data_IF_228863205214
#
_entry.id   IF_228863205214
#
_cell.length_a   1.000
_cell.length_b   1.000
_cell.length_c   1.000
_cell.angle_alpha   90.00
_cell.angle_beta   90.00
_cell.angle_gamma   90.00
#
_symmetry.space_group_name_H-M   'P 1'
#
loop_
_entity.id
_entity.type
_entity.pdbx_description
1 polymer ?
#
# COMPACT_ATOMS: atom_id res chain seq x y z
N UNK A 1 27.49 42.26 20.47
CA UNK A 1 26.73 42.04 20.71
C UNK A 1 25.28 41.86 19.42
N UNK A 2 24.81 41.03 19.10
CA UNK A 2 23.87 40.68 17.87
C UNK A 2 24.76 39.61 16.87
N UNK A 3 24.67 38.65 17.46
CA UNK A 3 23.73 37.36 17.28
C UNK A 3 23.78 36.33 16.12
N UNK A 4 24.05 35.60 15.29
CA UNK A 4 24.35 34.68 14.47
C UNK A 4 22.52 34.69 14.23
N UNK A 5 22.39 34.92 12.72
CA UNK A 5 20.84 34.39 11.73
C UNK A 5 21.92 33.14 11.21
N UNK A 6 21.49 31.97 12.10
CA UNK A 6 21.51 30.57 11.38
C UNK A 6 20.08 30.18 10.29
N UNK A 7 20.30 30.65 9.34
CA UNK A 7 19.15 29.82 8.41
C UNK A 7 19.09 28.19 8.47
N UNK A 8 18.29 27.95 9.46
CA UNK A 8 18.07 26.57 9.14
C UNK A 8 17.44 25.96 8.37
N UNK A 9 18.69 25.63 7.24
CA UNK A 9 17.51 25.18 6.14
C UNK A 9 16.89 23.89 6.92
N UNK A 10 15.20 23.37 6.45
CA UNK A 10 14.42 22.83 6.62
C UNK A 10 14.92 21.83 5.82
N UNK A 11 15.18 20.54 6.13
CA UNK A 11 14.89 19.02 5.42
C UNK A 11 14.18 18.94 4.94
N UNK A 12 14.21 18.98 3.56
CA UNK A 12 13.25 18.76 2.82
C UNK A 12 12.81 16.97 2.95
N UNK A 13 12.45 16.39 3.32
CA UNK A 13 12.24 15.24 3.38
C UNK A 13 11.01 14.73 2.37
N UNK A 14 12.26 13.78 1.29
CA UNK A 14 11.93 13.49 -0.03
C UNK A 14 11.24 12.43 0.21
N UNK A 15 9.97 11.75 0.41
CA UNK A 15 9.14 10.90 0.47
C UNK A 15 9.31 9.64 -0.65
N UNK A 16 9.57 8.80 -0.37
CA UNK A 16 10.03 7.62 -2.01
C UNK A 16 8.28 6.83 -2.14
N UNK A 17 8.10 6.94 -2.66
CA UNK A 17 7.04 5.55 -2.85
C UNK A 17 7.64 4.82 -3.80
N UNK A 18 6.88 3.09 -3.26
CA UNK A 18 7.75 2.15 -4.19
C UNK A 18 6.20 1.17 -4.36
N UNK A 19 5.68 1.20 -5.43
CA UNK A 19 4.49 0.35 -6.08
C UNK A 19 4.91 -1.66 -6.13
N UNK A 20 4.07 -2.19 -5.48
CA UNK A 20 4.53 -3.44 -5.16
C UNK A 20 3.38 -4.32 -5.71
N UNK A 21 2.34 -3.49 -6.82
CA UNK A 21 1.21 -4.06 -7.01
C UNK A 21 1.85 -4.07 -8.82
N UNK A 22 0.52 -5.09 -9.02
CA UNK A 22 0.92 -5.38 -10.92
C UNK A 22 0.48 -4.18 -11.72
N UNK A 23 0.13 -2.82 -11.39
CA UNK A 23 -0.79 -1.61 -12.06
C UNK A 23 -0.55 -0.38 -11.49
N UNK A 24 -0.14 0.47 -12.03
CA UNK A 24 -0.24 2.00 -12.15
C UNK A 24 -1.26 2.61 -11.25
N UNK A 25 -0.78 3.09 -9.99
CA UNK A 25 -1.65 4.00 -8.99
C UNK A 25 -1.32 4.80 -9.15
N UNK A 26 -3.06 5.62 -10.06
CA UNK A 26 -3.01 6.85 -9.96
C UNK A 26 -4.08 7.94 -8.90
N UNK A 27 -3.05 8.43 -8.12
CA UNK A 27 -4.18 9.31 -7.21
C UNK A 27 -4.71 10.29 -7.84
N UNK A 28 -5.94 11.07 -7.40
CA UNK A 28 -6.47 12.22 -8.18
C UNK A 28 -6.78 13.01 -6.92
N UNK A 29 -7.30 14.29 -7.60
CA UNK A 29 -7.70 15.75 -6.76
C UNK A 29 -9.25 15.11 -6.47
N UNK A 30 -10.06 16.30 -5.96
CA UNK A 30 -11.71 16.28 -6.13
C UNK A 30 -12.31 16.35 -7.42
N UNK A 31 -11.78 17.32 -7.95
CA UNK A 31 -11.96 17.58 -9.14
C UNK A 31 -11.64 16.56 -10.54
N UNK A 32 -11.26 15.89 -10.09
CA UNK A 32 -10.27 14.41 -11.03
C UNK A 32 -9.46 14.89 -12.02
N UNK A 33 -8.74 15.73 -11.44
CA UNK A 33 -7.28 15.86 -11.71
C UNK A 33 -6.18 15.23 -11.33
N UNK A 34 -5.27 14.73 -11.84
CA UNK A 34 -4.34 13.55 -11.76
C UNK A 34 -3.02 14.37 -10.61
N UNK A 35 -2.97 14.41 -9.77
CA UNK A 35 -2.20 14.04 -8.74
C UNK A 35 -0.47 13.78 -8.83
N UNK A 36 -0.68 12.62 -8.59
CA UNK A 36 0.95 11.45 -9.22
C UNK A 36 0.01 10.20 -9.63
N UNK A 37 0.69 9.44 -10.82
CA UNK A 37 1.17 7.99 -10.76
C UNK A 37 2.24 7.26 -10.50
N UNK A 38 1.67 6.73 -9.62
CA UNK A 38 3.15 5.29 -9.45
C UNK A 38 3.03 3.99 -10.54
N UNK A 39 4.01 4.06 -11.15
CA UNK A 39 4.01 2.83 -12.04
C UNK A 39 4.63 1.57 -11.06
N UNK A 40 3.99 0.47 -11.65
CA UNK A 40 4.71 -0.89 -10.53
C UNK A 40 6.18 -0.51 -10.77
N UNK A 41 6.75 -1.04 -9.44
CA UNK A 41 8.43 -1.24 -9.42
C UNK A 41 9.01 -2.23 -10.19
N UNK A 42 8.16 -2.94 -11.12
CA UNK A 42 8.60 -4.40 -11.51
C UNK A 42 8.93 -5.59 -10.36
N UNK A 43 8.67 -5.07 -9.05
CA UNK A 43 8.19 -6.19 -7.98
C UNK A 43 6.83 -6.09 -7.52
N UNK A 44 6.12 -7.13 -7.82
CA UNK A 44 4.98 -7.59 -6.86
C UNK A 44 5.24 -7.84 -5.66
N UNK A 45 4.66 -7.79 -4.37
CA UNK A 45 4.85 -8.73 -3.07
C UNK A 45 3.09 -9.12 -3.11
N UNK A 46 3.95 -10.63 -2.83
CA UNK A 46 2.62 -11.53 -2.43
C UNK A 46 3.35 -12.16 -1.35
N UNK A 47 2.34 -12.75 -0.64
CA UNK A 47 2.56 -13.29 0.38
C UNK A 47 2.12 -15.00 0.33
N UNK A 48 2.63 -15.82 0.62
CA UNK A 48 1.97 -17.20 0.57
C UNK A 48 0.93 -17.49 1.60
N UNK A 49 -0.22 -18.02 0.57
CA UNK A 49 -1.44 -18.45 1.47
C UNK A 49 -1.29 -20.13 2.15
N UNK A 50 -1.25 -19.67 3.33
CA UNK A 50 -1.95 -21.03 4.48
C UNK A 50 -3.01 -21.68 4.06
N UNK A 51 -3.59 -22.77 4.58
CA UNK A 51 -4.76 -23.53 4.45
C UNK A 51 -4.76 -24.42 5.35
N UNK A 52 -5.68 -24.30 6.51
CA UNK A 52 -5.53 -25.12 7.07
C UNK A 52 -7.20 -25.92 7.42
N UNK A 53 -7.25 -27.15 7.94
CA UNK A 53 -8.52 -27.76 8.52
C UNK A 53 -9.29 -26.66 9.29
N UNK A 54 -10.42 -26.47 9.20
CA UNK A 54 -11.77 -25.80 9.68
C UNK A 54 -13.15 -26.44 10.62
N UNK A 55 -12.86 -27.85 9.84
CA UNK A 55 -14.43 -28.58 9.95
C UNK A 55 -15.31 -28.76 8.91
N UNK A 56 -16.52 -28.40 8.53
CA UNK A 56 -17.43 -29.34 7.61
C UNK A 56 -18.83 -28.34 8.15
N UNK A 57 -19.02 -28.09 7.00
CA UNK A 57 -20.39 -27.62 7.13
C UNK A 57 -21.22 -28.31 5.78
N UNK A 58 -22.57 -29.18 6.61
CA UNK A 58 -23.11 -29.77 5.45
C UNK A 58 -22.43 -30.67 4.71
N UNK A 59 -21.86 -31.76 5.43
CA UNK A 59 -20.66 -32.26 4.39
C UNK A 59 -19.67 -32.02 3.68
N UNK A 60 -19.68 -30.43 3.30
CA UNK A 60 -18.56 -29.63 2.75
C UNK A 60 -17.60 -29.31 3.30
N UNK A 61 -15.72 -29.68 2.93
CA UNK A 61 -14.81 -29.47 3.95
C UNK A 61 -14.58 -27.88 4.18
N UNK A 62 -14.68 -27.41 5.10
CA UNK A 62 -14.24 -26.11 5.83
C UNK A 62 -12.85 -26.18 6.07
N UNK A 63 -12.27 -24.59 5.14
CA UNK A 63 -10.75 -24.36 5.28
C UNK A 63 -10.58 -22.75 6.11
N UNK A 64 -9.51 -23.05 6.57
CA UNK A 64 -9.23 -21.49 6.88
C UNK A 64 -8.39 -20.77 5.81
N UNK A 65 -7.91 -19.81 5.42
CA UNK A 65 -7.02 -19.06 5.06
C UNK A 65 -6.65 -18.11 5.22
N UNK A 66 -4.99 -17.83 5.47
CA UNK A 66 -3.86 -16.53 6.16
C UNK A 66 -2.93 -16.03 4.69
N UNK A 67 -2.90 -15.15 4.92
CA UNK A 67 -1.20 -14.69 4.01
C UNK A 67 -0.48 -14.83 5.20
N UNK A 68 0.71 -15.64 5.13
CA UNK A 68 1.95 -15.81 5.98
C UNK A 68 2.78 -14.44 5.85
N UNK A 69 2.60 -13.84 6.62
CA UNK A 69 3.70 -12.51 7.09
C UNK A 69 4.86 -12.80 7.29
N UNK A 70 5.10 -14.09 7.62
CA UNK A 70 7.09 -14.29 7.48
C UNK A 70 7.49 -14.74 6.31
N UNK A 71 6.85 -14.49 4.98
CA UNK A 71 7.67 -14.06 4.04
C UNK A 71 8.76 -12.66 3.76
N UNK A 72 9.37 -12.83 3.13
CA UNK A 72 10.62 -11.86 2.82
C UNK A 72 9.91 -10.92 2.28
N UNK A 73 10.01 -9.85 3.15
CA UNK A 73 9.74 -8.80 3.11
C UNK A 73 10.63 -7.25 2.45
N UNK A 74 10.26 -6.25 2.13
CA UNK A 74 10.84 -5.56 1.23
C UNK A 74 11.65 -4.88 3.05
N UNK A 75 12.60 -4.16 3.18
CA UNK A 75 13.42 -3.94 4.19
C UNK A 75 12.90 -2.22 4.49
N UNK A 76 12.47 -2.36 6.00
CA UNK A 76 12.21 -0.63 6.25
C UNK A 76 13.25 0.10 5.59
N UNK A 77 12.85 1.17 5.37
CA UNK A 77 13.36 2.28 4.78
C UNK A 77 12.55 3.42 5.35
N UNK A 78 13.75 4.58 5.99
CA UNK A 78 13.22 6.02 6.29
C UNK A 78 12.66 6.98 5.00
N UNK A 79 11.29 7.12 5.13
CA UNK A 79 10.86 7.93 3.94
C UNK A 79 10.67 7.48 2.88
N UNK A 80 10.20 6.09 3.10
CA UNK A 80 9.75 5.41 1.92
C UNK A 80 8.16 4.57 2.48
N UNK A 81 7.29 4.82 1.54
CA UNK A 81 6.01 4.22 1.62
C UNK A 81 6.18 3.02 -0.15
N UNK A 82 5.72 1.63 0.86
CA UNK A 82 5.18 0.28 0.02
C UNK A 82 3.74 0.61 -0.44
N UNK A 83 3.30 0.88 -1.53
CA UNK A 83 2.04 0.46 -2.07
C UNK A 83 1.98 -0.97 -2.13
N UNK A 84 0.50 -1.67 -1.42
CA UNK A 84 0.89 -2.76 -1.72
C UNK A 84 -0.65 -2.89 -1.70
N UNK A 85 -1.38 -4.28 -1.94
CA UNK A 85 -2.53 -4.51 -1.48
C UNK A 85 -3.05 -4.88 -0.22
N UNK A 86 -4.58 -4.66 0.01
CA UNK A 86 -5.58 -4.81 1.35
C UNK A 86 -4.73 -6.15 1.72
N UNK A 87 -5.12 -6.80 1.23
CA UNK A 87 -4.94 -8.88 1.82
C UNK A 87 -2.81 -8.48 2.51
N UNK A 88 -2.33 -8.38 1.98
CA UNK A 88 -0.85 -7.92 2.08
C UNK A 88 -0.74 -6.98 3.24
N UNK A 89 -1.49 -5.73 2.87
CA UNK A 89 -1.10 -4.64 4.20
C UNK A 89 -1.96 -5.26 5.40
N UNK A 90 -2.94 -5.79 5.62
CA UNK A 90 -3.13 -6.43 6.65
C UNK A 90 -3.18 -7.53 7.52
N UNK A 91 -1.76 -8.83 6.82
CA UNK A 91 -1.49 -9.39 6.75
C UNK A 91 -0.06 -9.00 7.72
N UNK A 92 0.48 -8.05 6.66
CA UNK A 92 1.74 -7.48 7.52
C UNK A 92 1.98 -6.76 8.46
N UNK A 93 0.94 -5.77 8.61
CA UNK A 93 0.57 -4.77 9.59
C UNK A 93 1.92 -3.89 9.79
N UNK A 94 2.14 -3.33 8.72
CA UNK A 94 3.24 -2.56 8.31
C UNK A 94 3.05 -1.05 8.86
N UNK A 95 2.96 -0.08 8.87
CA UNK A 95 3.19 1.29 8.83
C UNK A 95 3.24 2.50 7.63
N UNK A 96 4.68 1.51 7.10
CA UNK A 96 5.72 1.72 6.13
C UNK A 96 4.36 1.02 4.78
N UNK A 97 3.54 -0.04 5.01
CA UNK A 97 2.85 -0.06 4.14
C UNK A 97 1.36 0.37 3.69
N UNK A 98 1.19 1.19 2.81
CA UNK A 98 0.03 1.87 2.06
C UNK A 98 -0.68 1.35 1.14
N UNK A 99 -2.37 1.37 0.91
CA UNK A 99 -3.00 0.93 0.23
C UNK A 99 -3.93 2.07 -0.19
N UNK A 100 -4.26 2.08 -1.85
CA UNK A 100 -5.09 3.08 -2.61
C UNK A 100 -6.40 2.88 -1.86
N UNK A 101 -7.36 3.64 -1.26
CA UNK A 101 -8.20 3.97 -0.88
C UNK A 101 -9.35 5.01 -1.62
N UNK A 102 -10.44 5.61 -1.30
CA UNK A 102 -11.47 5.75 -1.86
C UNK A 102 -11.13 5.72 -3.88
N UNK A 103 -11.77 4.97 -4.12
CA UNK A 103 -11.36 3.98 -5.56
C UNK A 103 -12.17 4.91 -5.94
N UNK A 104 -11.68 5.74 -7.43
CA UNK A 104 -12.66 6.74 -8.11
C UNK A 104 -12.36 5.19 -9.95
N UNK A 105 -13.63 5.22 -10.26
CA UNK A 105 -14.21 4.24 -10.89
C UNK A 105 -15.13 5.25 -12.56
N UNK A 106 -15.16 4.67 -13.46
CA UNK A 106 -15.41 4.67 -15.09
C UNK A 106 -16.74 4.43 -14.77
N UNK A 107 -17.46 4.64 -15.89
CA UNK A 107 -18.48 4.40 -16.11
C UNK A 107 -18.61 2.91 -16.24
N UNK A 108 -17.89 2.02 -16.47
CA UNK A 108 -17.96 0.55 -16.94
C UNK A 108 -17.10 0.31 -15.66
N UNK A 109 -17.14 0.68 -14.51
CA UNK A 109 -16.92 0.58 -13.14
C UNK A 109 -15.09 -0.05 -12.74
N UNK A 110 -14.37 0.16 -14.04
CA UNK A 110 -13.38 0.30 -14.03
C UNK A 110 -12.26 1.36 -13.22
N UNK A 111 -10.99 0.25 -12.06
CA UNK A 111 -10.70 1.29 -11.07
C UNK A 111 -9.70 2.30 -11.93
N UNK A 112 -9.71 3.81 -11.96
CA UNK A 112 -9.17 5.08 -13.21
C UNK A 112 -8.14 5.74 -11.95
N UNK A 113 -8.38 5.39 -10.90
CA UNK A 113 -7.37 5.72 -9.53
C UNK A 113 -8.43 6.00 -8.28
N UNK A 114 -7.53 6.73 -7.34
CA UNK A 114 -7.70 6.73 -5.68
C UNK A 114 -7.88 8.33 -5.71
N UNK A 115 -8.85 8.15 -4.31
CA UNK A 115 -8.69 10.21 -4.11
C UNK A 115 -7.26 10.02 -2.84
N UNK A 116 -6.75 9.16 -2.32
CA UNK A 116 -6.52 8.97 -0.62
C UNK A 116 -5.28 8.07 -0.84
N UNK A 117 -4.41 7.52 -0.14
CA UNK A 117 -3.83 6.35 0.31
C UNK A 117 -4.51 6.12 2.14
N UNK A 118 -4.04 5.33 2.12
CA UNK A 118 -4.73 4.32 3.96
C UNK A 118 -3.60 3.76 4.42
N UNK A 119 -3.65 3.25 5.73
CA UNK A 119 -2.61 2.51 6.46
C UNK A 119 -3.62 1.51 7.16
N UNK A 120 -3.35 0.46 7.02
CA UNK A 120 -4.15 -0.72 8.23
C UNK A 120 -3.17 -0.69 9.70
N UNK A 121 -4.73 -0.43 10.47
CA UNK A 121 -4.32 -0.83 12.06
C UNK A 121 -4.93 -2.17 12.22
#
# INVERSE_FOLDING_TARGET
MGSREGTKGGKIMVINLVNLTPHPVTVVDQDGGTILTVQPSGQVLRLPEVTTPAGEIQGVPLVRKALDPAAELPPRQKGTYYIVSLPVAQAARREDFIIPDDLVRDKQGRVIGCRRFAVVA
#
